data_IF_770965722663
#
_entry.id   IF_770965722663
#
_cell.length_a   1.000
_cell.length_b   1.000
_cell.length_c   1.000
_cell.angle_alpha   90.00
_cell.angle_beta   90.00
_cell.angle_gamma   90.00
#
_symmetry.space_group_name_H-M   'P 1'
#
loop_
_entity.id
_entity.type
_entity.pdbx_description
1 polymer ?
#
# COMPACT_ATOMS: atom_id res chain seq x y z
N UNK A 1 20.94 -5.73 -52.30
CA UNK A 1 19.69 -6.19 -52.46
C UNK A 1 19.52 -7.01 -50.90
N UNK A 2 18.18 -6.41 -50.83
CA UNK A 2 17.69 -6.69 -49.22
C UNK A 2 16.62 -7.76 -49.37
N UNK A 3 17.25 -8.57 -48.25
CA UNK A 3 16.17 -9.77 -48.05
C UNK A 3 14.75 -9.50 -47.18
N UNK A 4 14.13 -9.73 -47.80
CA UNK A 4 12.75 -9.59 -46.90
C UNK A 4 12.76 -11.13 -45.96
N UNK A 5 13.16 -10.97 -44.78
CA UNK A 5 12.56 -11.82 -43.91
C UNK A 5 11.24 -12.20 -43.08
N UNK A 6 10.48 -13.18 -44.08
CA UNK A 6 9.60 -13.07 -43.28
C UNK A 6 9.26 -13.91 -42.00
N UNK A 7 9.63 -13.04 -40.77
CA UNK A 7 9.91 -13.61 -39.49
C UNK A 7 8.74 -13.89 -39.36
N UNK A 8 7.78 -14.98 -39.62
CA UNK A 8 6.10 -15.61 -39.28
C UNK A 8 6.48 -15.22 -37.58
N UNK A 9 6.68 -14.95 -36.35
CA UNK A 9 6.78 -15.32 -35.17
C UNK A 9 5.99 -16.19 -34.90
N UNK A 10 6.50 -17.31 -33.70
CA UNK A 10 5.45 -18.86 -33.67
C UNK A 10 4.10 -17.88 -33.23
N UNK A 11 2.84 -17.56 -33.58
CA UNK A 11 1.67 -17.26 -32.62
C UNK A 11 1.58 -18.20 -31.51
N UNK A 12 1.62 -18.21 -30.47
CA UNK A 12 1.04 -18.80 -28.83
C UNK A 12 0.05 -19.37 -29.32
N UNK A 13 -0.17 -20.46 -29.41
CA UNK A 13 -1.89 -20.85 -29.94
C UNK A 13 -2.84 -20.48 -28.45
N UNK A 14 -3.72 -21.05 -28.55
CA UNK A 14 -4.86 -19.95 -27.64
C UNK A 14 -4.83 -21.29 -26.53
N UNK A 15 -4.43 -22.40 -26.63
CA UNK A 15 -4.11 -23.57 -25.95
C UNK A 15 -3.20 -23.16 -24.68
N UNK A 16 -1.66 -22.39 -25.34
CA UNK A 16 -0.81 -22.09 -24.66
C UNK A 16 -0.96 -21.01 -23.73
N UNK A 17 -1.90 -20.30 -23.53
CA UNK A 17 -2.16 -18.86 -22.99
C UNK A 17 -3.55 -19.58 -22.08
N UNK A 18 -3.94 -20.51 -22.20
CA UNK A 18 -4.72 -21.05 -21.44
C UNK A 18 -4.70 -21.89 -19.60
N UNK A 19 -3.00 -21.96 -19.73
CA UNK A 19 -2.48 -23.12 -19.20
C UNK A 19 -2.07 -22.58 -17.71
N UNK A 20 -2.04 -21.25 -17.49
CA UNK A 20 -2.03 -21.17 -16.27
C UNK A 20 -1.92 -19.47 -15.50
N UNK A 21 -3.16 -19.08 -15.63
CA UNK A 21 -4.02 -18.16 -14.74
C UNK A 21 -3.82 -19.06 -13.54
N UNK A 22 -3.02 -18.92 -12.26
CA UNK A 22 -2.88 -18.68 -11.11
C UNK A 22 -3.58 -17.65 -10.50
N UNK A 23 -4.98 -17.03 -10.08
CA UNK A 23 -5.36 -16.35 -9.25
C UNK A 23 -4.51 -15.91 -8.43
N UNK A 24 -3.87 -14.62 -8.28
CA UNK A 24 -3.21 -14.14 -7.15
C UNK A 24 -3.84 -14.59 -5.67
N UNK A 25 -3.11 -15.42 -4.97
CA UNK A 25 -4.12 -15.79 -3.92
C UNK A 25 -3.16 -14.48 -2.69
N UNK A 26 -3.89 -13.48 -2.63
CA UNK A 26 -4.06 -12.58 -1.71
C UNK A 26 -4.47 -12.87 -0.26
N UNK A 27 -3.50 -13.59 0.32
CA UNK A 27 -4.17 -14.19 1.34
C UNK A 27 -4.69 -12.81 2.36
N UNK A 28 -5.78 -12.95 2.51
CA UNK A 28 -6.38 -11.84 3.28
C UNK A 28 -5.22 -11.81 4.82
N UNK A 29 -5.11 -10.67 5.27
CA UNK A 29 -3.78 -10.78 6.37
C UNK A 29 -4.54 -12.03 7.63
N UNK A 30 -3.27 -12.41 8.32
CA UNK A 30 -3.47 -13.16 9.32
C UNK A 30 -4.71 -12.76 10.03
N UNK A 31 -5.53 -13.51 10.34
CA UNK A 31 -6.58 -12.86 11.24
C UNK A 31 -6.02 -12.77 12.33
N UNK A 32 -6.84 -11.13 12.77
CA UNK A 32 -6.96 -11.01 14.17
C UNK A 32 -7.23 -11.85 15.27
N UNK A 33 -6.23 -11.36 16.19
CA UNK A 33 -6.09 -12.72 17.64
C UNK A 33 -6.69 -11.35 18.22
N UNK A 34 -7.75 -11.72 19.21
CA UNK A 34 -8.56 -11.32 19.93
C UNK A 34 -7.73 -10.34 21.07
N UNK A 35 -6.49 -10.34 21.11
CA UNK A 35 -5.74 -9.66 22.01
C UNK A 35 -4.61 -8.45 21.26
N UNK A 36 -4.69 -8.62 20.16
CA UNK A 36 -3.62 -7.83 19.71
C UNK A 36 -4.16 -6.48 19.10
N UNK A 37 -3.26 -5.46 19.28
CA UNK A 37 -3.08 -4.13 19.06
C UNK A 37 -2.95 -3.79 17.38
N UNK A 38 -3.28 -2.72 17.28
CA UNK A 38 -2.92 -1.99 15.64
C UNK A 38 -1.59 -2.40 14.89
N UNK A 39 -0.96 -2.16 16.22
CA UNK A 39 0.73 -2.04 15.80
C UNK A 39 1.20 -3.28 15.36
N UNK A 40 0.61 -4.12 16.50
CA UNK A 40 0.98 -5.36 15.80
C UNK A 40 0.77 -6.51 14.84
N UNK A 41 -0.82 -6.47 14.41
CA UNK A 41 -1.29 -6.63 13.31
C UNK A 41 -0.66 -6.46 12.01
N UNK A 42 -0.52 -4.82 12.19
CA UNK A 42 0.39 -3.88 10.67
C UNK A 42 1.53 -4.72 10.87
N UNK A 43 2.38 -4.58 11.73
CA UNK A 43 3.83 -4.97 11.76
C UNK A 43 3.96 -6.86 11.51
N UNK A 44 2.90 -7.03 11.60
CA UNK A 44 2.79 -8.63 11.02
C UNK A 44 2.70 -8.76 9.64
N UNK A 45 1.69 -7.97 9.41
CA UNK A 45 1.23 -7.68 7.85
C UNK A 45 2.15 -7.51 7.15
N UNK A 46 2.83 -6.55 7.33
CA UNK A 46 4.04 -6.17 6.47
C UNK A 46 5.06 -6.56 6.67
N UNK A 47 5.34 -7.64 7.42
CA UNK A 47 6.30 -8.45 7.67
C UNK A 47 6.08 -9.69 6.82
N UNK A 48 5.03 -10.05 6.60
CA UNK A 48 4.49 -10.80 5.45
C UNK A 48 4.64 -10.65 4.00
N UNK A 49 4.74 -9.06 3.71
CA UNK A 49 4.87 -8.80 2.48
C UNK A 49 6.27 -8.25 2.03
N UNK A 50 7.41 -8.54 3.06
CA UNK A 50 8.75 -7.70 2.89
C UNK A 50 9.12 -8.74 1.70
N UNK A 51 9.12 -9.85 1.82
CA UNK A 51 9.82 -10.85 0.74
C UNK A 51 9.08 -10.47 -0.94
N UNK A 52 7.89 -10.19 -0.64
CA UNK A 52 7.54 -9.84 -2.39
C UNK A 52 7.75 -8.25 -2.23
N UNK A 53 8.18 -7.48 -1.55
CA UNK A 53 8.00 -6.11 -1.59
C UNK A 53 9.61 -5.90 -2.28
N UNK A 54 10.74 -6.89 -1.32
CA UNK A 54 12.35 -7.39 -1.96
C UNK A 54 12.27 -7.43 -3.59
N UNK A 55 11.19 -8.42 -3.91
CA UNK A 55 11.14 -9.02 -5.19
C UNK A 55 10.91 -8.22 -6.39
N UNK A 56 9.33 -7.60 -5.95
CA UNK A 56 9.24 -6.28 -6.88
C UNK A 56 10.33 -5.63 -7.14
N UNK A 57 11.09 -5.08 -6.37
CA UNK A 57 12.44 -4.26 -6.27
C UNK A 57 13.27 -4.52 -6.93
N UNK A 58 13.49 -5.63 -6.76
CA UNK A 58 14.84 -6.41 -7.92
C UNK A 58 14.38 -6.53 -9.35
N UNK A 59 12.90 -6.70 -9.63
CA UNK A 59 12.24 -6.68 -10.78
C UNK A 59 11.67 -5.76 -11.42
N UNK A 60 11.69 -4.25 -10.77
CA UNK A 60 11.58 -3.61 -11.56
C UNK A 60 12.24 -2.62 -11.31
N UNK A 61 13.55 -2.82 -10.65
CA UNK A 61 14.50 -1.26 -10.63
C UNK A 61 14.06 -0.12 -9.72
N UNK A 62 12.65 -0.20 -9.56
CA UNK A 62 12.47 1.07 -8.93
C UNK A 62 10.83 1.18 -8.00
N UNK A 63 10.93 1.64 -7.03
CA UNK A 63 9.93 2.02 -6.33
C UNK A 63 9.23 2.85 -6.11
N UNK A 64 8.05 3.50 -5.69
CA UNK A 64 7.28 4.31 -5.62
C UNK A 64 7.54 4.95 -4.28
N UNK A 65 8.51 4.26 -3.43
CA UNK A 65 8.91 4.51 -2.08
C UNK A 65 10.13 6.10 -2.30
N UNK A 66 9.81 6.72 -0.73
CA UNK A 66 10.54 7.56 -0.58
C UNK A 66 10.35 8.83 -1.28
N UNK A 67 8.83 8.97 -1.11
CA UNK A 67 7.69 10.67 -0.90
C UNK A 67 8.58 11.11 0.43
N UNK A 68 8.58 10.34 1.33
CA UNK A 68 8.97 11.09 3.05
C UNK A 68 10.44 10.91 3.46
N UNK A 69 11.04 10.16 2.20
CA UNK A 69 12.68 10.04 2.68
C UNK A 69 13.07 9.41 3.68
N UNK A 70 12.00 9.03 4.13
CA UNK A 70 11.97 7.97 5.80
C UNK A 70 12.12 6.79 5.40
N UNK A 71 12.80 5.53 5.77
CA UNK A 71 12.35 4.01 5.71
C UNK A 71 11.17 3.71 6.26
N UNK A 72 11.07 2.66 5.39
CA UNK A 72 8.83 2.06 5.69
C UNK A 72 8.99 1.99 7.20
N UNK A 73 9.82 1.90 7.76
CA UNK A 73 9.78 1.03 9.54
C UNK A 73 9.24 2.96 10.01
N UNK A 74 10.16 3.56 9.47
CA UNK A 74 10.43 5.34 10.34
C UNK A 74 8.84 5.74 9.75
N UNK A 75 8.58 5.47 8.77
CA UNK A 75 7.45 5.75 7.86
C UNK A 75 6.02 4.67 9.09
N UNK A 76 5.84 3.55 9.35
CA UNK A 76 5.15 2.99 9.76
C UNK A 76 5.06 3.87 11.19
N UNK A 77 6.14 3.91 11.79
CA UNK A 77 6.05 4.49 13.60
C UNK A 77 5.61 5.66 13.37
N UNK A 78 5.62 6.28 12.81
CA UNK A 78 5.23 7.80 12.32
C UNK A 78 3.19 7.73 11.82
N UNK A 79 2.90 6.95 11.02
CA UNK A 79 1.79 6.63 11.09
C UNK A 79 0.71 6.08 12.45
N UNK A 80 1.89 4.99 12.94
CA UNK A 80 1.23 4.52 14.19
C UNK A 80 1.05 5.32 15.18
N UNK A 81 1.70 6.07 15.57
CA UNK A 81 1.73 7.22 16.36
C UNK A 81 0.71 7.99 17.23
N UNK A 82 0.23 8.83 15.05
CA UNK A 82 -1.15 9.36 14.95
C UNK A 82 -2.36 8.46 15.24
N UNK A 83 -1.92 7.57 15.09
CA UNK A 83 -3.37 6.25 15.79
C UNK A 83 -3.49 6.52 17.10
N UNK A 84 -2.22 5.90 18.38
CA UNK A 84 -2.02 5.64 19.08
C UNK A 84 -1.87 6.91 19.82
N UNK A 85 -1.73 8.30 19.34
CA UNK A 85 -2.09 9.67 20.38
C UNK A 85 -2.16 10.47 19.35
N UNK A 86 -1.76 11.68 19.55
CA UNK A 86 -1.49 12.87 19.19
C UNK A 86 -0.05 13.49 18.94
N UNK A 87 0.99 13.11 17.81
CA UNK A 87 2.24 13.38 17.76
C UNK A 87 3.01 14.79 17.49
N UNK A 88 3.68 15.03 18.12
CA UNK A 88 4.02 16.55 18.26
C UNK A 88 4.84 17.03 17.00
N UNK A 89 5.13 15.75 15.80
CA UNK A 89 6.27 16.20 15.03
C UNK A 89 6.36 14.67 14.15
N UNK A 90 6.49 15.00 12.94
CA UNK A 90 7.35 13.86 11.71
C UNK A 90 8.61 14.30 11.77
N UNK A 91 9.43 13.04 11.83
CA UNK A 91 10.93 13.24 11.55
C UNK A 91 11.38 13.76 10.27
N UNK A 92 10.56 14.36 8.82
CA UNK A 92 10.60 14.54 8.11
C UNK A 92 10.85 15.92 8.06
N UNK A 93 11.88 16.40 7.46
CA UNK A 93 12.56 17.83 7.48
C UNK A 93 11.84 18.75 6.27
N UNK A 94 11.59 20.35 6.81
CA UNK A 94 11.38 21.22 5.88
C UNK A 94 10.06 21.49 5.45
N UNK A 95 9.40 20.63 6.22
CA UNK A 95 7.91 20.44 5.93
C UNK A 95 6.98 20.48 7.36
N UNK A 96 5.38 21.05 7.18
CA UNK A 96 4.96 20.72 8.28
C UNK A 96 4.48 19.15 8.65
N UNK A 97 4.24 18.93 9.80
CA UNK A 97 3.99 17.88 10.81
C UNK A 97 2.96 16.91 9.75
N UNK A 98 1.87 17.66 9.71
CA UNK A 98 1.02 16.89 8.71
C UNK A 98 1.19 16.72 7.18
N UNK A 99 1.81 17.87 6.46
CA UNK A 99 2.56 17.31 5.23
C UNK A 99 3.25 15.94 5.38
N UNK A 100 4.62 15.63 6.27
CA UNK A 100 4.86 14.56 7.21
C UNK A 100 4.41 13.54 6.89
N UNK A 101 2.94 13.23 7.81
CA UNK A 101 2.51 11.95 7.72
C UNK A 101 1.54 11.56 7.38
N UNK A 102 1.17 12.70 5.61
CA UNK A 102 0.64 12.39 4.30
C UNK A 102 2.05 11.73 3.49
N UNK A 103 3.03 12.09 3.39
CA UNK A 103 4.08 11.26 2.79
C UNK A 103 4.35 10.38 3.03
N UNK A 104 4.61 9.69 4.54
CA UNK A 104 4.94 8.54 5.32
C UNK A 104 3.74 7.84 4.47
N UNK A 105 2.43 8.17 4.71
CA UNK A 105 1.68 7.36 4.49
C UNK A 105 1.29 6.81 2.75
N UNK A 106 1.55 7.72 1.95
CA UNK A 106 1.67 7.23 1.15
C UNK A 106 3.25 6.74 -0.02
N UNK A 107 3.95 6.87 1.27
CA UNK A 107 5.02 5.70 1.21
C UNK A 107 4.54 4.64 1.51
N UNK A 108 4.04 4.02 2.59
CA UNK A 108 3.36 2.66 3.06
C UNK A 108 2.46 2.15 2.25
N UNK A 109 1.77 3.25 1.29
CA UNK A 109 0.71 2.89 0.53
C UNK A 109 1.87 2.20 -0.69
N UNK A 110 2.71 3.07 -1.33
CA UNK A 110 3.50 2.37 -2.17
C UNK A 110 4.31 0.90 -2.18
N UNK A 111 4.72 0.57 -0.72
CA UNK A 111 5.29 -0.48 0.25
C UNK A 111 4.16 -1.21 -0.47
N UNK A 112 2.71 -1.74 0.06
CA UNK A 112 1.88 -2.60 -0.30
C UNK A 112 1.65 -2.89 -1.63
N UNK A 113 1.78 -1.84 -2.73
CA UNK A 113 1.57 -1.86 -3.42
C UNK A 113 2.38 -2.38 -4.76
N UNK A 114 3.52 -2.34 -4.38
CA UNK A 114 4.72 -2.56 -4.75
C UNK A 114 5.03 -4.25 -4.34
N UNK A 115 4.68 -4.59 -3.32
CA UNK A 115 4.82 -6.23 -2.89
C UNK A 115 3.43 -6.85 -3.31
N UNK A 116 2.58 -6.16 -3.80
CA UNK A 116 1.42 -6.74 -3.97
C UNK A 116 2.14 -7.51 -5.82
N UNK A 117 2.16 -6.40 -6.55
CA UNK A 117 2.37 -6.16 -8.02
C UNK A 117 3.56 -7.70 -8.17
N UNK A 118 4.61 -8.20 -7.29
CA UNK A 118 5.24 -9.11 -7.19
C UNK A 118 4.82 -10.17 -6.50
N UNK A 119 3.12 -10.44 -6.41
CA UNK A 119 2.94 -11.68 -5.92
C UNK A 119 2.61 -12.37 -7.02
N UNK A 120 2.65 -13.69 -6.82
CA UNK A 120 2.44 -14.70 -8.16
C UNK A 120 0.63 -14.81 -8.70
N UNK A 121 0.73 -14.82 -9.93
CA UNK A 121 -0.73 -14.68 -10.62
C UNK A 121 -0.87 -13.51 -11.25
N UNK A 122 -2.08 -13.17 -11.89
CA UNK A 122 -2.12 -12.33 -13.02
C UNK A 122 -3.44 -11.01 -12.32
N UNK A 123 -3.14 -10.78 -11.56
CA UNK A 123 -4.34 -9.69 -10.90
C UNK A 123 -4.06 -8.36 -11.38
N UNK A 124 -4.99 -7.17 -12.02
CA UNK A 124 -5.58 -6.63 -12.55
C UNK A 124 -4.94 -5.54 -11.49
N UNK A 125 -4.65 -4.00 -11.40
CA UNK A 125 -4.49 -2.54 -10.69
C UNK A 125 -6.06 -2.73 -9.98
N UNK A 126 -6.63 -3.18 -10.39
CA UNK A 126 -8.34 -2.71 -9.64
C UNK A 126 -8.16 -3.87 -8.38
N UNK A 127 -7.94 -5.56 -8.59
CA UNK A 127 -7.82 -6.06 -7.65
C UNK A 127 -6.72 -6.11 -6.22
N UNK A 128 -5.95 -5.61 -6.88
CA UNK A 128 -4.60 -4.90 -5.91
C UNK A 128 -5.00 -3.96 -5.06
N UNK A 129 -5.99 -2.85 -5.68
CA UNK A 129 -6.31 -1.83 -5.38
C UNK A 129 -7.34 -2.05 -3.61
N UNK A 130 -8.60 -2.92 -4.51
CA UNK A 130 -9.49 -3.54 -4.05
C UNK A 130 -9.05 -4.28 -2.50
N UNK A 131 -8.02 -5.31 -2.78
CA UNK A 131 -7.49 -6.25 -1.52
C UNK A 131 -6.86 -4.83 -0.99
N UNK A 132 -5.49 -3.74 -1.16
CA UNK A 132 -5.52 -3.45 -0.20
C UNK A 132 -6.06 -2.06 0.62
N UNK A 133 -7.23 -1.96 0.48
CA UNK A 133 -8.41 -1.04 0.83
C UNK A 133 -9.47 -1.74 1.62
N UNK A 134 -9.50 -3.40 1.21
CA UNK A 134 -10.93 -4.19 1.32
C UNK A 134 -9.95 -4.95 2.68
N UNK A 135 -9.01 -5.22 2.53
CA UNK A 135 -8.38 -6.58 2.88
C UNK A 135 -7.32 -6.40 4.35
N UNK A 136 -6.40 -5.55 3.63
CA UNK A 136 -5.38 -5.30 4.85
C UNK A 136 -5.71 -4.29 6.00
N UNK A 137 -4.89 -4.91 6.82
CA UNK A 137 -5.05 -3.85 8.43
C UNK A 137 -4.92 -2.86 8.48
N UNK A 138 -4.06 -2.39 7.71
CA UNK A 138 -3.09 -1.10 7.26
C UNK A 138 -4.09 0.01 6.44
N UNK A 139 -5.04 -0.68 5.65
CA UNK A 139 -6.40 -0.08 5.14
C UNK A 139 -6.98 -0.16 6.00
N UNK A 140 -7.40 -0.52 6.89
CA UNK A 140 -8.44 -0.75 7.72
C UNK A 140 -8.30 0.48 8.87
N UNK A 141 -7.12 0.53 9.08
CA UNK A 141 -6.23 1.59 10.43
C UNK A 141 -5.86 3.25 9.57
N UNK A 142 -5.84 2.93 8.03
CA UNK A 142 -6.03 4.49 7.22
C UNK A 142 -7.68 5.10 7.66
N UNK A 143 -9.01 3.96 7.81
CA UNK A 143 -9.70 5.00 8.14
C UNK A 143 -9.96 5.06 9.32
N UNK A 144 -9.29 4.63 10.07
CA UNK A 144 -9.83 4.80 11.65
C UNK A 144 -9.07 6.28 11.61
N UNK A 145 -7.70 6.53 11.12
CA UNK A 145 -6.74 7.86 11.06
C UNK A 145 -7.71 8.75 10.58
N UNK A 146 -8.41 8.76 9.25
CA UNK A 146 -8.86 9.55 8.69
C UNK A 146 -9.98 9.91 9.25
N UNK A 147 -10.90 9.14 10.28
CA UNK A 147 -12.34 9.72 11.28
C UNK A 147 -11.47 10.94 12.42
N UNK A 148 -10.21 10.09 12.74
CA UNK A 148 -9.30 10.54 14.12
C UNK A 148 -8.88 12.23 13.64
N UNK A 149 -8.14 12.62 11.96
CA UNK A 149 -7.56 13.57 11.67
C UNK A 149 -9.14 14.59 11.54
N UNK A 150 -9.96 13.92 11.11
CA UNK A 150 -10.94 15.10 10.36
C UNK A 150 -11.75 15.79 11.60
N UNK A 151 -11.49 15.51 12.89
CA UNK A 151 -12.18 16.09 14.15
C UNK A 151 -11.01 16.84 14.92
N UNK A 152 -10.09 16.80 14.21
CA UNK A 152 -8.87 17.51 14.97
C UNK A 152 -8.73 18.91 14.87
N UNK A 153 -8.41 19.52 15.86
CA UNK A 153 -8.27 21.17 16.14
C UNK A 153 -7.48 21.78 15.06
N UNK A 154 -6.59 21.22 14.13
CA UNK A 154 -5.23 21.47 13.83
C UNK A 154 -5.89 21.39 12.26
N UNK A 155 -6.31 22.59 11.23
CA UNK A 155 -6.46 22.46 10.37
C UNK A 155 -6.76 21.84 9.21
N UNK A 156 -4.73 21.89 8.94
CA UNK A 156 -3.96 21.09 8.14
C UNK A 156 -4.26 19.38 8.34
N UNK A 157 -4.45 19.24 9.56
CA UNK A 157 -4.69 17.72 10.09
C UNK A 157 -5.71 17.33 9.51
N UNK A 158 -7.10 18.09 9.44
CA UNK A 158 -8.33 17.95 9.24
C UNK A 158 -8.50 17.82 8.07
N UNK A 159 -7.63 18.49 6.80
CA UNK A 159 -8.04 18.60 5.37
C UNK A 159 -7.38 17.26 5.01
N UNK A 160 -5.71 16.92 5.62
CA UNK A 160 -5.52 15.33 5.52
C UNK A 160 -5.95 14.41 5.65
N UNK A 161 -6.99 13.86 6.35
CA UNK A 161 -7.67 13.32 7.02
C UNK A 161 -9.09 13.33 5.80
N UNK A 162 -9.36 14.25 5.72
CA UNK A 162 -10.68 14.26 5.18
C UNK A 162 -10.48 14.08 3.38
N UNK A 163 -9.03 14.48 2.73
CA UNK A 163 -8.89 14.38 1.36
C UNK A 163 -7.77 13.86 0.78
N UNK A 164 -6.87 13.33 1.62
CA UNK A 164 -5.35 12.78 1.10
C UNK A 164 -5.32 11.16 1.76
N UNK A 165 -5.77 10.76 2.90
CA UNK A 165 -5.39 9.63 3.25
C UNK A 165 -6.14 8.41 3.01
N UNK A 166 -7.22 8.75 2.71
CA UNK A 166 -8.19 7.51 1.78
C UNK A 166 -9.47 8.24 0.67
N UNK A 167 -8.99 7.54 -0.65
CA UNK A 167 -9.42 8.11 -1.80
C UNK A 167 -11.33 7.52 -1.42
N UNK A 168 -11.98 8.87 -1.94
CA UNK A 168 -13.42 8.87 -1.58
C UNK A 168 -14.34 7.45 -2.27
N UNK A 169 -13.57 6.82 -2.80
CA UNK A 169 -14.33 5.55 -3.61
C UNK A 169 -14.07 4.72 -2.68
N UNK A 170 -13.31 4.49 -1.70
CA UNK A 170 -13.13 3.82 -0.35
C UNK A 170 -13.23 4.44 1.06
N UNK A 171 -14.31 5.20 0.66
CA UNK A 171 -14.69 5.94 2.28
C UNK A 171 -15.99 4.78 3.18
N UNK A 172 -15.40 4.71 4.13
CA UNK A 172 -16.58 3.83 4.82
C UNK A 172 -17.48 5.04 5.40
N UNK A 173 -19.16 4.45 4.75
CA UNK A 173 -20.08 4.95 5.15
C UNK A 173 -20.38 4.96 6.40
N UNK A 174 -20.89 6.11 7.09
CA UNK A 174 -20.82 6.84 8.27
C UNK A 174 -22.24 6.06 8.70
N UNK A 175 -22.65 4.76 9.03
CA UNK A 175 -23.73 4.61 9.53
C UNK A 175 -24.79 5.53 10.41
#
# INVERSE_FOLDING_TARGET
>A
MLEDYAEEAPKATEAEMEGWVCPINLSPPAHRRTDETSRQIVEREMKSLWPWYDMAIENCGRSNLGASGLTVEIAREVVLSFIEGEPKDTPVLGISTSEGLRLAVDDLKAFYLDAATAQPGNASGRDIQDWFWQETAFGGLLQGLRNKLMTNADAELALIGEWFLVPSSHHLNDG
#
